data_IF_709453342727
#
_entry.id   IF_709453342727
#
_cell.length_a   1.000
_cell.length_b   1.000
_cell.length_c   1.000
_cell.angle_alpha   90.00
_cell.angle_beta   90.00
_cell.angle_gamma   90.00
#
_symmetry.space_group_name_H-M   'P 1'
#
loop_
_entity.id
_entity.type
_entity.pdbx_description
1 polymer ?
#
# COMPACT_ATOMS: atom_id res chain seq x y z
N UNK A 1 46.96 -21.20 45.55
CA UNK A 1 47.31 -20.08 46.16
C UNK A 1 46.58 -19.00 45.09
N UNK A 2 45.81 -18.02 46.17
CA UNK A 2 45.36 -16.52 45.62
C UNK A 2 44.21 -16.35 44.90
N UNK A 3 43.71 -16.34 44.64
CA UNK A 3 42.87 -14.97 45.65
C UNK A 3 42.79 -13.75 44.61
N UNK A 4 41.88 -12.58 44.39
CA UNK A 4 41.81 -11.32 44.31
C UNK A 4 41.39 -11.01 43.23
N UNK A 5 40.39 -10.40 42.56
CA UNK A 5 39.66 -8.96 43.15
C UNK A 5 38.25 -8.75 42.52
N UNK A 6 37.48 -8.97 43.60
CA UNK A 6 36.73 -8.56 43.49
C UNK A 6 35.76 -6.35 43.16
N UNK A 7 35.09 -6.24 42.65
CA UNK A 7 34.46 -4.70 43.20
C UNK A 7 33.37 -5.13 42.71
N UNK A 8 31.94 -4.92 43.92
CA UNK A 8 31.24 -4.48 44.30
C UNK A 8 30.95 -2.66 43.58
N UNK A 9 29.97 -2.45 43.14
CA UNK A 9 29.10 -1.08 43.01
C UNK A 9 27.55 -1.21 43.32
N UNK A 10 26.96 -1.14 44.86
CA UNK A 10 26.08 -1.13 45.29
C UNK A 10 25.84 0.12 45.88
N UNK A 11 24.53 0.54 45.60
CA UNK A 11 23.83 2.08 46.01
C UNK A 11 22.85 2.40 44.97
N UNK A 12 21.42 2.54 45.23
CA UNK A 12 20.55 2.39 46.50
C UNK A 12 19.20 2.49 46.52
N UNK A 13 18.64 1.98 47.74
CA UNK A 13 17.24 1.72 47.09
C UNK A 13 16.72 3.63 47.16
N UNK A 14 15.42 3.40 46.39
CA UNK A 14 14.45 4.55 46.95
C UNK A 14 12.70 3.29 47.00
N UNK A 15 12.39 2.97 47.76
CA UNK A 15 11.40 3.21 48.62
C UNK A 15 9.83 2.79 48.02
N UNK A 16 9.66 1.68 48.91
CA UNK A 16 7.93 1.31 49.40
C UNK A 16 7.10 2.69 48.41
N UNK A 17 6.23 2.11 47.92
CA UNK A 17 5.05 2.93 48.22
C UNK A 17 3.84 2.05 47.94
N UNK A 18 3.41 0.94 49.00
CA UNK A 18 2.05 0.33 48.90
C UNK A 18 1.07 1.73 49.17
N UNK A 19 0.33 1.80 48.41
CA UNK A 19 -1.48 2.19 48.52
C UNK A 19 -2.27 1.25 48.72
N UNK A 20 -2.29 0.47 49.52
CA UNK A 20 -3.81 0.51 50.10
C UNK A 20 -4.72 1.58 50.21
N UNK A 21 -5.46 1.96 49.12
CA UNK A 21 -6.02 2.74 49.05
C UNK A 21 -7.56 2.36 48.49
N UNK A 22 -8.47 2.24 48.79
CA UNK A 22 -9.71 1.87 48.15
C UNK A 22 -10.19 3.03 48.43
N UNK A 23 -10.59 3.52 46.89
CA UNK A 23 -11.75 4.76 46.79
C UNK A 23 -11.38 4.07 44.70
N UNK A 24 -12.77 4.27 44.66
CA UNK A 24 -13.19 4.24 43.23
C UNK A 24 -12.43 5.73 42.27
N UNK A 25 -11.47 5.31 41.27
CA UNK A 25 -11.58 6.16 40.04
C UNK A 25 -10.97 5.77 38.95
N UNK A 26 -11.65 4.86 38.31
CA UNK A 26 -11.67 4.17 36.37
C UNK A 26 -11.02 5.14 35.57
N UNK A 27 -9.33 5.59 36.16
CA UNK A 27 -8.57 6.54 35.40
C UNK A 27 -7.58 5.51 34.93
N UNK A 28 -7.89 5.29 33.51
CA UNK A 28 -7.78 5.15 32.49
C UNK A 28 -5.58 5.29 32.47
N UNK A 29 -5.17 4.32 33.14
CA UNK A 29 -3.94 3.91 32.52
C UNK A 29 -3.97 2.30 31.66
N UNK A 30 -4.62 2.58 30.72
CA UNK A 30 -4.41 1.46 29.35
C UNK A 30 -2.73 1.04 29.38
N UNK A 31 -2.11 0.50 30.01
CA UNK A 31 -0.78 -0.23 30.29
C UNK A 31 -0.93 -1.05 28.70
N UNK A 32 0.23 -0.77 28.33
CA UNK A 32 0.75 -2.07 27.44
C UNK A 32 0.88 -3.06 27.65
N UNK A 33 0.23 -3.90 26.91
CA UNK A 33 1.25 -5.38 27.17
C UNK A 33 1.07 -6.54 26.50
N UNK A 34 2.16 -7.63 27.05
CA UNK A 34 2.66 -8.47 25.64
C UNK A 34 1.80 -9.65 26.21
N UNK A 35 1.13 -9.85 27.76
CA UNK A 35 0.86 -10.75 27.85
C UNK A 35 -0.50 -10.79 28.82
N UNK A 36 -1.25 -11.80 29.47
CA UNK A 36 -2.48 -11.38 30.09
C UNK A 36 -2.36 -11.34 31.63
N UNK A 37 -0.63 -11.23 32.35
CA UNK A 37 -0.50 -11.62 33.41
C UNK A 37 0.18 -10.15 33.49
N UNK A 38 -0.04 -9.34 32.59
CA UNK A 38 0.41 -7.81 32.63
C UNK A 38 -0.58 -7.05 33.32
N UNK A 39 -2.14 -7.72 33.01
CA UNK A 39 -3.41 -6.63 33.43
C UNK A 39 -4.13 -7.23 34.49
N UNK A 40 -4.94 -6.57 34.66
CA UNK A 40 -5.88 -6.38 36.00
C UNK A 40 -6.53 -8.02 35.61
N UNK A 41 -7.10 -8.57 37.35
CA UNK A 41 -7.30 -9.95 37.05
C UNK A 41 -8.91 -10.06 36.34
N UNK A 42 -9.15 -9.06 35.91
CA UNK A 42 -10.59 -8.84 34.93
C UNK A 42 -10.25 -8.25 33.31
N UNK A 43 -9.12 -8.70 33.48
CA UNK A 43 -8.63 -7.89 31.65
C UNK A 43 -7.91 -8.95 31.12
N UNK A 44 -7.79 -8.80 30.08
CA UNK A 44 -7.02 -9.73 28.99
C UNK A 44 -5.91 -8.67 28.09
N UNK A 45 -4.77 -9.34 27.36
CA UNK A 45 -3.63 -8.30 26.71
C UNK A 45 -4.92 -8.96 25.33
N UNK A 46 -5.16 -7.40 24.30
CA UNK A 46 -5.82 -7.55 23.06
C UNK A 46 -4.68 -7.87 22.85
N UNK A 47 -4.67 -9.20 21.78
CA UNK A 47 -3.27 -9.66 20.87
C UNK A 47 -3.42 -8.81 20.04
N UNK A 48 -3.64 -8.02 18.85
CA UNK A 48 -3.45 -7.06 18.43
C UNK A 48 -3.34 -5.73 18.43
N UNK A 49 -3.57 -4.99 19.13
CA UNK A 49 -3.38 -3.76 19.87
C UNK A 49 -3.11 -3.77 21.08
N UNK A 50 -1.97 -4.86 21.80
CA UNK A 50 -1.25 -4.64 22.95
C UNK A 50 -1.52 -3.98 23.74
N UNK A 51 -3.01 -3.89 24.24
CA UNK A 51 -3.57 -3.04 25.45
C UNK A 51 -4.21 -3.75 25.93
N UNK A 52 -4.39 -3.72 27.49
CA UNK A 52 -5.06 -4.69 28.42
C UNK A 52 -6.87 -3.88 28.30
N UNK A 53 -7.39 -5.17 28.02
CA UNK A 53 -9.06 -4.98 27.97
C UNK A 53 -10.05 -5.56 28.74
N UNK A 54 -11.08 -4.90 29.16
CA UNK A 54 -11.66 -4.89 30.35
C UNK A 54 -12.71 -6.74 29.52
N UNK A 55 -12.86 -7.68 30.21
CA UNK A 55 -13.57 -8.93 29.68
C UNK A 55 -15.15 -8.40 30.49
N UNK A 56 -16.21 -9.18 29.68
CA UNK A 56 -17.56 -8.49 30.24
C UNK A 56 -18.31 -9.18 29.95
N UNK A 57 -19.58 -9.62 30.49
CA UNK A 57 -20.60 -11.04 29.93
C UNK A 57 -22.00 -10.03 29.47
N UNK A 58 -21.74 -8.82 29.56
CA UNK A 58 -22.69 -7.68 28.92
C UNK A 58 -22.55 -6.37 28.93
N UNK A 59 -23.16 -5.33 28.62
CA UNK A 59 -22.45 -3.92 28.39
C UNK A 59 -22.76 -3.18 29.85
N UNK A 60 -23.22 -3.63 30.80
CA UNK A 60 -23.25 -3.30 31.88
C UNK A 60 -21.70 -3.37 32.62
N UNK A 61 -21.20 -4.24 32.58
CA UNK A 61 -19.95 -4.59 33.22
C UNK A 61 -18.73 -3.55 32.46
N UNK A 62 -19.09 -2.91 31.88
CA UNK A 62 -17.81 -2.29 31.14
C UNK A 62 -18.06 -0.67 31.74
N UNK A 63 -16.71 -0.26 31.44
CA UNK A 63 -16.66 1.22 31.94
C UNK A 63 -17.33 2.05 30.75
N UNK A 64 -17.45 3.63 31.42
CA UNK A 64 -18.35 4.52 30.71
C UNK A 64 -17.48 4.87 29.26
N UNK A 65 -15.91 4.70 29.68
CA UNK A 65 -15.39 5.05 27.80
C UNK A 65 -15.19 3.37 27.05
N UNK A 66 -16.53 2.59 27.56
CA UNK A 66 -16.13 1.36 26.29
C UNK A 66 -17.86 0.76 26.80
N UNK A 67 -18.83 1.34 26.03
CA UNK A 67 -20.24 0.36 26.68
C UNK A 67 -20.56 -1.23 25.73
N UNK A 68 -19.44 -0.99 25.04
CA UNK A 68 -20.28 -2.19 24.26
C UNK A 68 -19.50 -3.44 24.40
N UNK A 69 -19.88 -4.70 25.31
CA UNK A 69 -19.63 -5.85 25.38
C UNK A 69 -19.90 -7.06 24.16
N UNK A 70 -18.96 -7.34 23.65
CA UNK A 70 -18.86 -8.14 22.27
C UNK A 70 -17.43 -9.06 21.93
N UNK A 71 -17.40 -10.05 21.47
CA UNK A 71 -16.50 -10.79 21.31
C UNK A 71 -15.15 -10.27 20.65
N UNK A 72 -14.13 -10.22 20.84
CA UNK A 72 -12.77 -10.12 20.46
C UNK A 72 -12.66 -10.41 19.24
N UNK A 73 -13.47 -11.43 18.25
CA UNK A 73 -13.07 -11.52 17.20
C UNK A 73 -12.13 -12.27 16.45
N UNK A 74 -12.14 -12.28 15.38
CA UNK A 74 -10.42 -12.99 14.84
C UNK A 74 -10.25 -14.58 14.50
N UNK A 75 -9.32 -15.14 14.40
CA UNK A 75 -9.12 -16.99 14.30
C UNK A 75 -8.69 -17.08 15.42
N UNK A 76 -8.12 -16.50 16.87
CA UNK A 76 -7.60 -16.83 17.85
C UNK A 76 -8.40 -17.62 18.93
N UNK A 77 -7.29 -18.28 19.65
CA UNK A 77 -7.86 -19.22 20.71
C UNK A 77 -9.03 -18.26 21.78
N UNK A 78 -8.97 -16.87 21.66
CA UNK A 78 -10.12 -15.99 22.30
C UNK A 78 -10.99 -15.07 21.74
N UNK A 79 -11.24 -15.48 20.40
CA UNK A 79 -12.20 -15.14 19.28
C UNK A 79 -13.69 -15.29 19.45
N UNK A 80 -13.85 -15.78 20.71
CA UNK A 80 -14.91 -16.04 21.21
C UNK A 80 -15.46 -15.09 22.40
N UNK A 81 -13.90 -14.96 23.07
CA UNK A 81 -13.52 -14.15 24.56
C UNK A 81 -13.94 -12.22 24.56
N UNK A 82 -15.24 -11.71 25.69
CA UNK A 82 -15.91 -10.76 25.19
C UNK A 82 -15.24 -9.77 26.00
N UNK A 83 -15.22 -8.61 25.13
CA UNK A 83 -14.39 -7.76 26.08
C UNK A 83 -15.42 -6.15 25.66
N UNK A 84 -14.72 -5.35 26.62
CA UNK A 84 -15.82 -3.82 26.42
C UNK A 84 -14.55 -3.28 25.25
N UNK A 85 -15.57 -3.06 24.51
CA UNK A 85 -14.90 -2.50 23.00
C UNK A 85 -15.71 -0.58 23.17
N UNK A 86 -14.78 0.20 22.80
CA UNK A 86 -15.30 1.51 22.12
C UNK A 86 -15.99 1.56 20.94
N UNK A 87 -16.77 2.76 20.78
CA UNK A 87 -17.24 2.51 19.16
C UNK A 87 -17.33 4.20 18.87
N UNK A 88 -16.37 5.37 19.62
CA UNK A 88 -16.23 6.79 19.28
C UNK A 88 -15.33 6.97 20.31
N UNK A 89 -14.39 7.91 19.29
CA UNK A 89 -12.86 8.50 20.03
C UNK A 89 -13.63 9.45 21.12
N UNK A 90 -14.96 9.90 21.06
CA UNK A 90 -15.22 10.39 22.81
C UNK A 90 -15.35 9.80 23.57
N UNK A 91 -15.68 8.39 23.64
CA UNK A 91 -15.53 7.36 24.87
C UNK A 91 -14.28 7.38 25.31
N UNK A 92 -13.62 7.02 24.42
CA UNK A 92 -12.36 6.90 24.79
C UNK A 92 -11.50 7.78 25.30
N UNK A 93 -11.77 9.16 25.01
CA UNK A 93 -11.16 10.40 26.12
C UNK A 93 -12.50 10.65 27.01
N UNK A 94 -12.96 9.92 27.94
CA UNK A 94 -13.59 10.64 28.73
C UNK A 94 -15.09 11.37 28.76
N UNK A 95 -15.52 10.89 27.33
CA UNK A 95 -17.21 11.54 27.22
C UNK A 95 -16.96 13.04 26.76
N UNK A 96 -18.09 13.66 26.22
CA UNK A 96 -18.35 14.74 25.84
C UNK A 96 -18.22 15.90 26.88
N UNK A 97 -17.84 15.89 28.25
CA UNK A 97 -17.11 16.87 29.17
C UNK A 97 -15.99 17.06 29.51
N UNK A 98 -15.32 15.95 28.48
CA UNK A 98 -13.76 16.01 28.61
C UNK A 98 -13.28 16.72 27.46
N UNK A 99 -12.24 17.17 27.61
CA UNK A 99 -11.02 17.93 26.67
C UNK A 99 -10.07 17.26 25.79
N UNK A 100 -9.94 16.25 26.48
CA UNK A 100 -8.94 15.05 25.95
C UNK A 100 -8.92 14.50 24.61
N UNK A 101 -7.69 14.77 23.47
CA UNK A 101 -7.90 14.09 22.07
C UNK A 101 -7.00 13.35 22.19
N UNK A 102 -6.47 12.52 23.32
CA UNK A 102 -4.79 11.79 23.04
C UNK A 102 -5.00 10.25 22.54
N UNK A 103 -6.50 9.77 22.98
CA UNK A 103 -7.22 8.35 22.26
C UNK A 103 -7.94 8.50 21.44
N UNK A 104 -7.77 6.97 20.64
CA UNK A 104 -8.83 7.03 19.46
C UNK A 104 -9.28 5.69 19.30
N UNK A 105 -11.11 5.59 19.06
CA UNK A 105 -11.29 4.11 19.13
C UNK A 105 -10.44 3.77 17.88
N UNK A 106 -9.71 2.70 18.40
CA UNK A 106 -8.96 1.91 17.15
C UNK A 106 -9.73 1.51 16.05
N UNK A 107 -10.01 1.77 14.86
CA UNK A 107 -11.02 0.78 13.45
C UNK A 107 -10.78 -0.74 13.34
N UNK A 108 -9.94 -1.09 13.61
CA UNK A 108 -9.30 -2.40 13.24
C UNK A 108 -10.16 -3.50 14.56
N UNK A 109 -9.61 -2.49 16.03
CA UNK A 109 -9.44 -3.70 17.61
C UNK A 109 -10.28 -3.41 18.06
N UNK A 110 -11.41 -2.04 17.77
CA UNK A 110 -12.15 -1.50 18.24
C UNK A 110 -12.33 -1.47 20.40
N UNK A 111 -10.83 -0.81 20.45
CA UNK A 111 -10.36 -0.66 21.31
C UNK A 111 -9.68 0.55 21.82
N UNK A 112 -9.82 1.09 22.54
CA UNK A 112 -9.32 2.18 22.81
C UNK A 112 -7.28 2.94 22.99
N UNK A 113 -6.76 3.21 22.43
CA UNK A 113 -5.23 3.02 21.46
C UNK A 113 -4.97 4.75 21.97
N UNK A 114 -3.74 5.22 21.86
CA UNK A 114 -3.00 6.34 21.66
C UNK A 114 -2.98 6.97 20.66
N UNK A 115 -3.56 8.06 20.24
CA UNK A 115 -3.35 8.59 18.95
C UNK A 115 -2.40 8.46 18.43
N UNK A 116 -1.76 7.83 16.90
CA UNK A 116 -0.45 8.01 16.43
C UNK A 116 -0.11 9.25 15.89
N UNK A 117 0.99 9.66 15.27
CA UNK A 117 1.40 10.21 15.29
C UNK A 117 2.97 9.65 13.80
N UNK A 118 2.99 8.81 13.68
CA UNK A 118 4.21 7.91 12.83
C UNK A 118 4.00 6.85 12.58
N UNK A 119 4.19 5.66 11.61
CA UNK A 119 4.08 4.48 11.65
C UNK A 119 4.88 3.47 12.74
N UNK A 120 5.96 4.18 12.96
CA UNK A 120 6.31 3.42 14.45
C UNK A 120 5.48 3.47 15.78
N UNK A 121 4.31 3.88 15.70
CA UNK A 121 3.53 3.98 16.83
C UNK A 121 2.63 2.59 16.83
N UNK A 122 2.77 2.18 15.18
CA UNK A 122 1.51 1.36 14.90
C UNK A 122 2.05 -0.08 15.76
N UNK A 123 1.14 -1.13 15.59
CA UNK A 123 1.81 -2.44 16.13
C UNK A 123 2.12 -3.17 14.52
N UNK A 124 2.63 -4.07 14.89
CA UNK A 124 3.03 -5.07 13.52
C UNK A 124 3.21 -4.55 12.40
N UNK A 125 2.60 -4.52 10.81
CA UNK A 125 2.37 -3.57 9.64
C UNK A 125 1.60 -2.98 9.16
N UNK A 126 0.84 -1.98 10.38
CA UNK A 126 0.52 -0.95 10.33
C UNK A 126 0.90 0.23 9.95
N UNK A 127 0.10 1.22 9.31
CA UNK A 127 0.47 2.65 9.23
C UNK A 127 -0.01 3.92 9.71
N UNK A 128 0.28 4.74 10.06
CA UNK A 128 -0.09 5.51 10.73
C UNK A 128 -1.08 6.73 9.90
N UNK A 129 -2.21 6.81 10.06
CA UNK A 129 -3.05 7.67 9.09
C UNK A 129 -2.91 9.05 9.80
N UNK A 130 -2.11 9.92 9.55
CA UNK A 130 -2.12 11.31 10.78
C UNK A 130 -2.97 12.14 10.83
N UNK A 131 -3.61 12.02 9.70
CA UNK A 131 -4.76 12.96 10.05
C UNK A 131 -5.83 12.55 10.91
N UNK A 132 -6.20 11.15 10.72
CA UNK A 132 -7.47 10.84 11.71
C UNK A 132 -6.49 10.61 13.22
N UNK A 133 -5.34 9.88 13.57
CA UNK A 133 -4.47 9.13 14.05
C UNK A 133 -4.62 8.27 14.13
N UNK A 134 -5.48 7.34 13.62
CA UNK A 134 -5.74 6.18 13.14
C UNK A 134 -4.50 5.15 12.48
N UNK A 135 -4.13 3.54 13.32
CA UNK A 135 -3.42 2.77 12.94
C UNK A 135 -3.85 1.68 12.32
N UNK A 136 -4.65 1.89 10.92
CA UNK A 136 -4.88 1.44 9.60
C UNK A 136 -4.11 0.27 9.51
N UNK A 137 -5.24 -0.95 8.76
CA UNK A 137 -4.25 -2.12 7.87
C UNK A 137 -3.05 -1.71 7.13
N UNK A 138 -1.78 -1.84 7.39
CA UNK A 138 -0.05 -1.03 6.69
C UNK A 138 -1.08 -1.25 5.04
N UNK A 139 -0.88 -0.32 4.43
CA UNK A 139 -1.06 0.02 2.90
C UNK A 139 -0.34 -1.29 2.41
N UNK A 140 -0.53 -2.26 1.48
CA UNK A 140 0.45 -3.39 0.81
C UNK A 140 0.94 -2.52 -0.29
N UNK A 141 0.74 -1.34 0.06
CA UNK A 141 1.77 -0.50 -1.06
C UNK A 141 3.28 -0.78 -0.94
N UNK A 142 4.02 -0.90 -2.38
CA UNK A 142 5.17 -0.79 -1.54
C UNK A 142 5.90 0.52 -1.15
N UNK A 143 6.55 0.55 -0.04
CA UNK A 143 7.22 1.89 0.05
C UNK A 143 8.30 2.41 -0.83
N UNK A 144 7.56 3.40 -1.40
CA UNK A 144 9.12 4.95 -2.04
C UNK A 144 10.06 4.85 -1.42
N UNK A 145 10.90 5.24 -1.77
CA UNK A 145 12.42 5.68 -0.98
C UNK A 145 13.31 5.00 -0.73
N UNK A 146 13.58 3.73 -1.29
CA UNK A 146 14.91 2.82 -0.97
C UNK A 146 15.46 3.10 -2.13
N UNK A 147 17.03 2.84 -2.21
CA UNK A 147 18.01 2.92 -3.22
C UNK A 147 18.10 1.51 -4.01
N UNK A 148 18.14 1.80 -5.91
CA UNK A 148 17.92 0.94 -6.70
C UNK A 148 18.75 1.36 -7.56
N UNK A 149 19.03 0.12 -7.89
CA UNK A 149 20.22 0.12 -9.54
C UNK A 149 19.59 -0.42 -10.68
N UNK A 150 19.31 0.07 -11.67
CA UNK A 150 18.88 -0.29 -12.78
C UNK A 150 17.67 0.18 -13.23
N UNK A 151 16.86 -0.27 -14.28
CA UNK A 151 15.66 0.54 -14.69
C UNK A 151 14.37 -0.54 -14.56
N UNK A 152 13.28 0.27 -14.20
CA UNK A 152 11.76 -1.18 -13.94
C UNK A 152 11.76 -1.82 -12.61
N UNK A 153 11.04 -2.59 -12.17
CA UNK A 153 11.24 -3.08 -10.77
C UNK A 153 12.88 -3.48 -10.33
N UNK A 154 13.81 -3.49 -10.88
CA UNK A 154 14.99 -3.04 -9.84
C UNK A 154 14.95 -4.54 -8.65
N UNK A 155 15.33 -3.77 -7.60
CA UNK A 155 15.36 -4.16 -6.47
C UNK A 155 13.88 -3.32 -5.42
N UNK A 156 13.22 -2.84 -6.15
CA UNK A 156 11.96 -2.53 -5.86
C UNK A 156 11.29 -3.27 -5.39
N UNK A 157 9.89 -2.65 -4.58
CA UNK A 157 9.04 -3.67 -4.07
C UNK A 157 8.33 -3.19 -5.86
N UNK A 158 7.22 -5.07 -5.37
CA UNK A 158 6.34 -5.03 -6.53
C UNK A 158 5.11 -3.76 -6.83
N UNK A 159 5.20 -2.63 -7.91
CA UNK A 159 4.61 -1.56 -8.00
C UNK A 159 5.09 -0.28 -8.14
N UNK A 160 6.56 -0.66 -7.80
CA UNK A 160 7.50 0.83 -7.78
C UNK A 160 8.49 0.26 -8.86
N UNK A 161 8.87 1.95 -9.48
CA UNK A 161 9.56 1.92 -10.89
C UNK A 161 11.45 2.27 -10.05
N UNK A 162 12.39 1.97 -10.73
CA UNK A 162 13.32 2.26 -10.30
C UNK A 162 13.67 3.48 -10.90
N UNK A 163 13.75 4.82 -10.40
CA UNK A 163 13.84 5.84 -11.55
C UNK A 163 14.78 6.96 -10.91
N UNK A 164 16.03 7.66 -11.28
CA UNK A 164 16.76 8.07 -10.51
C UNK A 164 17.52 7.58 -9.66
N UNK A 165 17.91 6.42 -9.13
CA UNK A 165 18.25 5.44 -8.40
C UNK A 165 17.54 5.22 -7.03
N UNK A 166 16.47 5.53 -7.33
CA UNK A 166 15.43 5.43 -5.96
C UNK A 166 14.19 4.47 -6.50
N UNK A 167 13.40 3.86 -5.81
CA UNK A 167 12.30 3.58 -5.96
C UNK A 167 11.17 4.44 -5.35
N UNK A 168 10.43 4.86 -6.75
CA UNK A 168 9.54 5.70 -6.94
C UNK A 168 7.84 4.87 -7.23
N UNK A 169 6.98 5.73 -7.17
CA UNK A 169 5.55 4.68 -7.65
C UNK A 169 5.72 5.57 -9.26
N UNK A 170 5.20 4.53 -10.33
CA UNK A 170 5.00 5.85 -11.52
C UNK A 170 4.37 6.71 -11.79
N UNK A 171 4.54 7.50 -12.32
CA UNK A 171 3.84 8.76 -12.20
C UNK A 171 2.19 8.72 -12.37
N UNK A 172 1.43 9.54 -12.20
CA UNK A 172 0.21 9.33 -12.17
C UNK A 172 0.02 9.81 -13.42
N UNK A 173 -1.22 9.13 -14.22
CA UNK A 173 -1.07 10.00 -16.00
C UNK A 173 -2.18 11.37 -15.50
N UNK A 174 -1.63 12.34 -16.48
CA UNK A 174 -2.68 13.98 -16.55
C UNK A 174 -2.90 14.27 -17.83
N UNK A 175 -2.23 12.85 -18.95
CA UNK A 175 -3.40 13.69 -20.45
C UNK A 175 -4.70 13.53 -20.65
N UNK A 176 -5.06 13.70 -21.93
CA UNK A 176 -6.27 13.84 -22.31
C UNK A 176 -6.74 12.42 -22.50
N UNK A 177 -5.88 11.51 -22.77
CA UNK A 177 -6.01 10.10 -23.29
C UNK A 177 -7.12 9.58 -21.97
N UNK A 178 -5.80 10.00 -20.69
CA UNK A 178 -6.56 9.06 -19.32
C UNK A 178 -7.69 10.47 -19.28
N UNK A 179 -7.48 11.28 -19.20
CA UNK A 179 -8.96 12.30 -18.62
C UNK A 179 -10.57 11.52 -19.54
N UNK A 180 -9.74 11.41 -20.56
CA UNK A 180 -11.30 10.75 -21.31
C UNK A 180 -11.58 9.03 -21.61
N UNK A 181 -10.65 8.28 -20.82
CA UNK A 181 -10.84 7.03 -20.69
C UNK A 181 -11.94 6.71 -19.56
N UNK A 182 -12.96 5.85 -20.07
CA UNK A 182 -14.35 5.82 -19.39
C UNK A 182 -13.77 4.45 -18.30
N UNK A 183 -12.90 3.74 -18.74
CA UNK A 183 -12.94 2.24 -18.21
C UNK A 183 -11.69 2.07 -16.99
N UNK A 184 -11.50 3.86 -16.24
CA UNK A 184 -10.99 3.44 -15.03
C UNK A 184 -10.66 1.78 -14.14
N UNK A 185 -11.71 1.39 -14.23
CA UNK A 185 -11.78 0.04 -13.32
C UNK A 185 -10.81 -1.44 -14.17
N UNK A 186 -10.16 -1.23 -15.23
CA UNK A 186 -9.42 -1.84 -16.03
C UNK A 186 -7.89 -1.41 -15.44
N UNK A 187 -7.91 -0.40 -14.28
CA UNK A 187 -6.16 -0.04 -14.04
C UNK A 187 -5.94 -0.80 -12.90
N UNK A 188 -5.04 -1.19 -12.40
CA UNK A 188 -4.46 -1.21 -10.60
C UNK A 188 -2.78 -1.71 -10.76
N UNK A 189 -2.55 -2.35 -10.11
CA UNK A 189 -1.27 -2.43 -9.64
C UNK A 189 -0.48 -3.45 -9.02
N UNK A 190 -1.42 -4.33 -9.08
CA UNK A 190 -1.54 -6.14 -9.40
C UNK A 190 -0.67 -6.68 -10.66
N UNK A 191 -1.39 -5.75 -12.21
CA UNK A 191 -1.32 -6.39 -13.49
C UNK A 191 0.00 -5.88 -13.57
N UNK A 192 0.92 -5.88 -15.01
CA UNK A 192 1.60 -5.41 -15.64
C UNK A 192 2.35 -3.95 -15.55
N UNK A 193 3.60 -3.68 -14.90
CA UNK A 193 3.33 -2.30 -15.02
C UNK A 193 4.72 -1.49 -15.67
N UNK A 194 4.10 -0.62 -16.93
CA UNK A 194 4.56 0.18 -17.46
C UNK A 194 5.80 1.21 -16.84
N UNK A 195 6.87 0.62 -17.15
CA UNK A 195 7.52 1.54 -16.71
C UNK A 195 9.16 2.97 -17.31
N UNK A 196 8.50 2.42 -18.94
CA UNK A 196 9.61 3.38 -20.00
C UNK A 196 8.51 3.15 -20.93
N UNK A 197 8.45 4.41 -21.62
CA UNK A 197 8.17 4.86 -23.27
C UNK A 197 8.76 5.53 -23.69
N UNK A 198 9.11 5.07 -25.29
CA UNK A 198 10.35 6.05 -25.93
C UNK A 198 9.75 6.21 -27.85
N UNK A 199 9.40 6.90 -28.17
CA UNK A 199 9.42 6.70 -29.50
C UNK A 199 11.23 6.24 -29.99
N UNK A 200 10.90 5.52 -31.28
CA UNK A 200 11.83 4.93 -31.88
C UNK A 200 12.23 5.44 -32.92
N UNK A 201 10.99 5.51 -34.45
CA UNK A 201 10.59 6.57 -34.93
C UNK A 201 9.26 6.52 -35.71
N UNK A 202 9.25 7.45 -36.81
CA UNK A 202 7.92 7.72 -37.63
C UNK A 202 8.38 7.55 -39.32
N UNK A 203 8.16 7.06 -40.13
CA UNK A 203 8.21 6.98 -41.01
C UNK A 203 6.93 6.45 -42.00
N UNK A 204 7.15 6.80 -43.45
CA UNK A 204 5.98 6.38 -44.01
C UNK A 204 5.53 4.75 -44.30
N UNK A 205 5.06 4.06 -44.26
CA UNK A 205 5.53 2.31 -43.84
C UNK A 205 4.36 1.79 -44.68
N UNK A 206 4.05 0.44 -45.10
CA UNK A 206 3.44 -0.13 -46.22
C UNK A 206 2.74 -1.23 -45.06
N UNK A 207 2.83 -1.05 -43.73
CA UNK A 207 2.47 -1.43 -42.64
C UNK A 207 1.15 -0.68 -42.33
N UNK A 208 0.93 0.27 -42.95
CA UNK A 208 0.04 1.10 -42.16
C UNK A 208 -0.82 1.24 -43.70
N UNK A 209 -2.02 1.69 -43.51
CA UNK A 209 -3.18 2.13 -44.49
C UNK A 209 -3.08 3.23 -45.09
N UNK A 210 -3.15 3.09 -46.85
CA UNK A 210 -3.34 4.34 -47.42
C UNK A 210 -3.59 5.57 -46.80
N UNK A 211 -4.65 5.87 -45.78
CA UNK A 211 -5.31 6.61 -44.74
C UNK A 211 -4.71 7.14 -43.91
N UNK A 212 -3.58 6.51 -43.38
CA UNK A 212 -3.23 6.98 -42.73
C UNK A 212 -1.63 6.34 -42.48
N UNK A 213 -0.71 6.64 -43.35
CA UNK A 213 0.49 6.05 -44.24
C UNK A 213 1.79 6.16 -43.14
N UNK A 214 1.66 7.02 -42.21
CA UNK A 214 2.63 7.16 -41.88
C UNK A 214 2.45 6.18 -40.63
N UNK A 215 3.95 5.20 -39.91
CA UNK A 215 3.66 4.82 -38.95
C UNK A 215 4.86 5.53 -37.83
N UNK A 216 4.30 4.96 -36.32
CA UNK A 216 5.18 5.74 -35.43
C UNK A 216 5.52 4.51 -35.01
N UNK A 217 6.19 4.13 -34.47
CA UNK A 217 7.20 2.59 -33.85
C UNK A 217 7.32 3.63 -32.13
N UNK A 218 6.60 2.75 -31.24
CA UNK A 218 7.44 3.10 -29.97
C UNK A 218 7.62 1.98 -28.91
N UNK A 219 8.56 2.00 -28.39
CA UNK A 219 9.07 1.07 -27.47
C UNK A 219 7.85 1.13 -25.99
N UNK A 220 7.95 0.24 -25.11
CA UNK A 220 7.30 -0.08 -24.61
C UNK A 220 8.28 -0.89 -23.47
N UNK A 221 8.62 -0.17 -22.01
CA UNK A 221 8.85 -1.65 -21.48
C UNK A 221 8.44 -1.91 -20.11
N UNK A 222 8.09 -2.84 -19.52
CA UNK A 222 7.23 -3.39 -18.54
C UNK A 222 7.62 -4.84 -17.87
N UNK A 223 7.26 -4.75 -16.45
CA UNK A 223 7.70 -5.49 -15.94
C UNK A 223 6.37 -6.39 -15.52
N UNK A 224 6.36 -7.89 -14.66
CA UNK A 224 5.22 -8.19 -14.38
C UNK A 224 6.01 -9.50 -13.37
N UNK A 225 4.56 -10.00 -12.18
CA UNK A 225 4.94 -10.69 -11.49
C UNK A 225 4.39 -12.72 -11.95
N UNK A 226 3.52 -12.03 -12.98
CA UNK A 226 2.66 -13.27 -14.21
C UNK A 226 3.76 -13.02 -14.94
N UNK A 227 4.27 -14.30 -16.28
CA UNK A 227 5.07 -14.18 -16.99
C UNK A 227 3.85 -13.78 -18.20
N UNK A 228 4.71 -13.37 -18.99
CA UNK A 228 4.56 -12.22 -20.19
C UNK A 228 4.43 -13.96 -21.10
N UNK A 229 3.42 -13.34 -21.88
CA UNK A 229 2.80 -14.73 -22.99
C UNK A 229 4.36 -15.06 -23.72
N UNK A 230 4.58 -15.86 -24.15
CA UNK A 230 5.48 -16.00 -25.53
C UNK A 230 5.86 -15.42 -26.84
N UNK A 231 4.74 -15.12 -27.22
CA UNK A 231 4.29 -14.39 -28.96
C UNK A 231 3.47 -12.87 -28.40
N UNK A 232 3.68 -12.13 -28.93
CA UNK A 232 2.96 -11.09 -29.16
C UNK A 232 1.62 -11.54 -29.78
N UNK A 233 0.93 -12.63 -30.26
CA UNK A 233 -0.46 -12.66 -30.42
C UNK A 233 -1.23 -13.05 -29.45
N UNK A 234 -0.32 -13.26 -28.02
CA UNK A 234 -0.87 -14.12 -27.03
C UNK A 234 -1.25 -12.91 -25.87
N UNK A 235 -0.85 -11.54 -26.39
CA UNK A 235 -1.21 -10.62 -25.17
C UNK A 235 -2.27 -9.62 -25.43
N UNK A 236 -3.42 -10.61 -25.00
CA UNK A 236 -4.55 -9.92 -25.84
C UNK A 236 -5.11 -8.74 -24.44
N UNK A 237 -4.24 -8.40 -23.12
CA UNK A 237 -4.81 -7.36 -22.00
C UNK A 237 -3.58 -6.36 -22.32
N UNK A 238 -2.95 -5.99 -23.56
CA UNK A 238 -2.04 -4.97 -23.74
C UNK A 238 -3.22 -4.38 -24.71
N UNK A 239 -3.30 -2.67 -24.29
CA UNK A 239 -4.09 -1.96 -24.55
C UNK A 239 -3.40 -0.39 -25.27
N UNK A 240 -3.96 0.09 -26.32
CA UNK A 240 -3.76 1.82 -25.89
C UNK A 240 -4.93 2.37 -25.89
N UNK A 241 -5.11 3.64 -25.90
CA UNK A 241 -6.07 4.37 -25.44
C UNK A 241 -5.82 5.84 -26.56
N UNK A 242 -6.84 5.90 -27.70
CA UNK A 242 -6.64 7.44 -28.32
C UNK A 242 -7.51 8.85 -27.19
N UNK A 243 -7.15 10.06 -27.73
CA UNK A 243 -7.47 10.92 -27.08
C UNK A 243 -9.08 11.38 -26.92
N UNK A 244 -9.66 10.87 -27.62
CA UNK A 244 -10.95 10.90 -27.08
C UNK A 244 -11.05 9.56 -26.16
N UNK A 245 -10.48 8.84 -25.53
CA UNK A 245 -11.08 8.15 -24.84
C UNK A 245 -11.27 6.71 -25.50
N UNK A 246 -11.55 6.17 -26.61
CA UNK A 246 -11.53 5.08 -27.58
C UNK A 246 -10.54 3.65 -26.66
N UNK A 247 -10.54 3.02 -26.59
CA UNK A 247 -9.17 1.96 -26.75
C UNK A 247 -9.57 0.66 -27.92
N UNK A 248 -8.32 0.29 -27.84
CA UNK A 248 -7.97 -0.74 -28.86
C UNK A 248 -6.83 -1.56 -28.27
N UNK A 249 -6.64 -2.86 -29.66
CA UNK A 249 -5.45 -3.52 -29.00
C UNK A 249 -4.08 -2.93 -29.49
N UNK A 250 -3.37 -2.86 -28.80
CA UNK A 250 -1.99 -2.49 -29.42
C UNK A 250 -1.27 -3.60 -30.43
N UNK A 251 -1.11 -3.05 -31.46
CA UNK A 251 -0.80 -3.15 -32.89
C UNK A 251 0.97 -3.76 -32.61
N UNK A 252 1.42 -5.11 -32.15
CA UNK A 252 2.57 -5.39 -32.74
C UNK A 252 2.95 -6.25 -33.77
N UNK A 253 3.81 -5.77 -34.40
CA UNK A 253 4.21 -6.15 -35.71
C UNK A 253 4.67 -7.69 -35.38
N UNK A 254 4.48 -8.67 -35.93
CA UNK A 254 5.21 -10.53 -35.66
C UNK A 254 7.19 -10.08 -36.42
N UNK A 255 7.42 -9.00 -36.78
CA UNK A 255 8.44 -9.10 -37.23
C UNK A 255 9.78 -9.10 -35.81
N UNK A 256 10.71 -9.84 -36.08
CA UNK A 256 11.60 -10.30 -34.95
C UNK A 256 12.06 -9.08 -34.34
N UNK A 257 12.25 -8.62 -32.85
CA UNK A 257 12.70 -7.81 -31.84
C UNK A 257 11.68 -6.70 -31.73
N UNK A 258 10.41 -6.95 -32.22
CA UNK A 258 9.39 -6.04 -31.49
C UNK A 258 8.47 -6.45 -30.22
N UNK A 259 8.70 -7.64 -29.87
CA UNK A 259 8.59 -8.79 -28.56
C UNK A 259 9.36 -9.14 -27.82
N UNK A 260 9.94 -8.78 -27.03
CA UNK A 260 10.95 -9.74 -26.91
C UNK A 260 11.07 -9.63 -24.96
N UNK A 261 10.55 -11.07 -24.15
CA UNK A 261 10.18 -11.34 -22.66
C UNK A 261 11.72 -11.88 -22.49
N UNK A 262 12.09 -11.15 -21.51
CA UNK A 262 13.32 -11.47 -20.53
C UNK A 262 13.23 -12.11 -19.28
N UNK A 263 14.04 -12.37 -18.44
CA UNK A 263 13.91 -12.74 -17.07
C UNK A 263 13.12 -14.09 -16.67
N UNK A 264 14.14 -14.52 -15.63
CA UNK A 264 13.50 -15.65 -14.88
C UNK A 264 12.26 -15.71 -14.58
N UNK A 265 11.34 -16.67 -15.55
CA UNK A 265 9.76 -15.98 -15.83
C UNK A 265 9.16 -15.19 -16.62
N UNK A 266 10.20 -14.43 -17.50
CA UNK A 266 9.24 -14.23 -18.46
C UNK A 266 8.77 -12.72 -17.79
N UNK A 267 9.32 -12.44 -16.86
CA UNK A 267 9.19 -11.08 -15.90
C UNK A 267 8.94 -9.70 -16.77
N UNK A 268 9.51 -9.48 -17.77
CA UNK A 268 10.27 -8.30 -18.24
C UNK A 268 9.67 -8.50 -19.39
N UNK A 269 9.39 -7.37 -20.47
CA UNK A 269 8.67 -7.47 -21.76
C UNK A 269 9.62 -6.19 -22.22
N UNK A 270 9.81 -6.10 -23.62
CA UNK A 270 10.13 -4.94 -24.30
C UNK A 270 9.27 -4.96 -25.80
N UNK A 271 8.05 -4.32 -25.75
CA UNK A 271 7.44 -4.31 -26.64
C UNK A 271 7.58 -2.96 -27.63
N UNK A 272 7.38 -3.20 -29.07
CA UNK A 272 7.56 -2.05 -30.22
C UNK A 272 5.95 -2.04 -30.79
N UNK A 273 5.52 -1.10 -30.07
CA UNK A 273 4.04 -0.54 -30.79
C UNK A 273 4.11 0.03 -32.29
N UNK A 274 3.01 -0.25 -32.71
CA UNK A 274 2.95 0.57 -34.03
C UNK A 274 1.64 0.91 -34.46
N UNK A 275 1.61 2.36 -34.34
CA UNK A 275 0.34 3.63 -34.20
C UNK A 275 0.46 4.09 -36.00
N UNK A 276 -0.53 3.95 -36.53
CA UNK A 276 -0.36 4.50 -37.87
C UNK A 276 -1.16 5.84 -38.01
N UNK A 277 -0.76 7.27 -38.48
CA UNK A 277 -0.85 8.19 -38.73
C UNK A 277 -1.19 9.06 -39.46
N UNK A 278 -2.12 9.43 -39.61
CA UNK A 278 -1.74 10.90 -41.50
C UNK A 278 -0.55 11.10 -41.75
N UNK A 279 -0.46 11.43 -43.09
CA UNK A 279 1.39 11.28 -43.48
C UNK A 279 1.92 12.54 -43.34
N UNK A 280 1.34 13.30 -42.99
CA UNK A 280 1.52 14.75 -42.63
C UNK A 280 1.62 15.00 -40.96
N UNK A 281 1.16 13.75 -40.18
CA UNK A 281 1.12 14.23 -38.55
C UNK A 281 2.78 14.23 -38.52
N UNK A 282 3.11 14.94 -37.36
CA UNK A 282 4.22 15.48 -36.34
C UNK A 282 3.98 14.84 -35.27
N UNK A 283 2.87 14.39 -34.62
CA UNK A 283 2.71 14.47 -33.06
C UNK A 283 1.76 13.51 -33.12
N UNK A 284 1.97 12.00 -31.84
CA UNK A 284 0.71 11.87 -31.65
C UNK A 284 0.87 11.36 -29.87
N UNK A 285 -0.79 11.38 -29.20
CA UNK A 285 -0.11 11.18 -28.02
C UNK A 285 -1.49 10.16 -27.85
N UNK A 286 -0.74 9.08 -27.26
CA UNK A 286 -1.27 7.74 -26.89
C UNK A 286 -1.36 7.04 -25.13
N UNK A 287 -2.57 6.52 -24.55
CA UNK A 287 -2.61 5.95 -23.13
C UNK A 287 -2.38 4.68 -23.65
N UNK A 288 -1.29 4.36 -23.01
CA UNK A 288 -1.27 2.34 -22.74
C UNK A 288 -1.67 2.18 -21.82
N UNK A 289 -2.18 1.10 -21.47
CA UNK A 289 -2.04 0.17 -19.86
C UNK A 289 -2.07 -1.12 -20.52
N UNK A 290 -1.73 -1.75 -19.14
CA UNK A 290 -2.31 -3.76 -18.97
C UNK A 290 -3.51 -3.42 -18.33
N UNK A 291 -4.61 -4.75 -18.46
CA UNK A 291 -5.52 -4.71 -17.61
C UNK A 291 -5.07 -5.65 -16.45
N UNK A 292 -5.46 -4.55 -15.07
CA UNK A 292 -4.96 -4.55 -13.74
C UNK A 292 -3.41 -3.71 -13.63
N UNK A 293 -3.05 -3.46 -14.46
CA UNK A 293 -1.57 -2.40 -14.64
C UNK A 293 -2.11 -1.01 -14.49
N UNK A 294 -0.69 -0.29 -14.39
CA UNK A 294 -0.79 1.16 -14.71
C UNK A 294 -1.03 1.64 -16.00
N UNK A 295 -1.77 2.94 -16.03
CA UNK A 295 -1.36 3.93 -17.19
C UNK A 295 -0.62 4.39 -17.33
N UNK A 296 0.14 4.46 -18.78
CA UNK A 296 1.39 5.32 -18.85
C UNK A 296 0.39 6.83 -20.19
N UNK A 297 0.79 7.60 -20.03
CA UNK A 297 0.33 8.93 -21.39
C UNK A 297 1.74 8.75 -21.91
N UNK A 298 1.66 8.98 -23.07
CA UNK A 298 3.23 8.93 -23.70
C UNK A 298 2.60 10.03 -25.38
N UNK A 299 3.65 11.08 -25.37
CA UNK A 299 3.71 12.17 -26.21
C UNK A 299 4.71 12.06 -27.18
N UNK A 300 4.62 11.41 -28.69
CA UNK A 300 5.53 11.23 -29.27
C UNK A 300 5.70 12.71 -30.21
N UNK A 301 6.71 13.10 -30.39
CA UNK A 301 7.13 14.28 -31.31
C UNK A 301 8.30 13.74 -32.51
N UNK A 302 7.63 14.01 -33.94
CA UNK A 302 8.43 13.14 -34.76
C UNK A 302 8.39 14.73 -35.80
N UNK A 303 9.33 14.71 -36.74
CA UNK A 303 9.20 15.11 -38.30
C UNK A 303 9.37 14.20 -39.35
#
# INVERSE_FOLDING_TARGET
MQLRKMMLVLTALGAMSGLMAGCDDPATSQGSCSSNDECGETEICHPTAQVCVQTCNSGSDCPDTAKTCAPLGGTGANANTRICQCSTDVLCNGGTGSSSTDLVCSDLDNVCVTRCTSNSECTGTRTCNTGTGQCEEGDTEPEPGQSCSGEGLSTCGYGLICTNSVCSEPPAPTCQNYTNFPNKADLGTSGPIIYSTALINAATDAFCPSSQPKRVRIRIKAYSNTPFPQTAAELSNFLYVQTDGGRSNASISSSSGNYTVTGTNRSNADIIVNLCVAANSTTNSAGFYFTDGNFVCYQSNYQ
#
